data_IF_087904384370
#
_entry.id   IF_087904384370
#
_cell.length_a   1.000
_cell.length_b   1.000
_cell.length_c   1.000
_cell.angle_alpha   90.00
_cell.angle_beta   90.00
_cell.angle_gamma   90.00
#
_symmetry.space_group_name_H-M   'P 1'
#
loop_
_entity.id
_entity.type
_entity.pdbx_description
1 polymer ?
#
# COMPACT_ATOMS: atom_id res chain seq x y z
N UNK A 1 33.44 -8.71 0.91
CA UNK A 1 33.35 -8.24 1.80
C UNK A 1 32.63 -7.25 1.96
N UNK A 2 31.34 -7.04 2.60
CA UNK A 2 31.00 -5.18 2.55
C UNK A 2 31.46 -4.53 3.63
N UNK A 3 32.39 -3.14 3.47
CA UNK A 3 33.03 -2.21 4.28
C UNK A 3 31.40 -1.48 4.17
N UNK A 4 31.07 -1.62 6.06
CA UNK A 4 29.98 -0.93 6.32
C UNK A 4 30.63 0.73 6.27
N UNK A 5 29.79 1.29 5.60
CA UNK A 5 30.20 3.00 5.63
C UNK A 5 30.57 3.30 6.19
N UNK A 6 31.94 4.15 6.40
CA UNK A 6 32.01 4.93 7.65
C UNK A 6 30.91 5.60 8.12
N UNK A 7 31.17 6.43 9.68
CA UNK A 7 30.27 7.10 10.16
C UNK A 7 30.19 8.36 9.28
N UNK A 8 30.97 9.42 8.80
CA UNK A 8 31.45 10.13 7.95
C UNK A 8 30.40 10.49 6.76
N UNK A 9 30.57 8.94 6.20
CA UNK A 9 29.89 8.82 4.85
C UNK A 9 28.39 9.22 4.72
N UNK A 10 27.48 8.58 6.13
CA UNK A 10 26.26 8.75 6.64
C UNK A 10 25.84 9.99 6.72
N UNK A 11 26.21 10.89 7.34
CA UNK A 11 26.50 12.53 7.90
C UNK A 11 25.86 13.05 6.58
N UNK A 12 27.28 13.22 5.20
CA UNK A 12 27.08 13.62 4.22
C UNK A 12 25.74 13.07 3.62
N UNK A 13 25.57 11.77 3.91
CA UNK A 13 24.61 11.49 2.92
C UNK A 13 23.09 11.71 3.59
N UNK A 14 23.17 12.17 4.92
CA UNK A 14 21.84 12.31 5.60
C UNK A 14 21.83 14.10 5.23
N UNK A 15 23.06 14.89 5.09
CA UNK A 15 22.63 16.45 4.68
C UNK A 15 22.26 16.68 3.09
N UNK A 16 22.43 15.26 2.77
CA UNK A 16 22.11 15.40 0.64
C UNK A 16 20.71 14.96 0.64
N UNK A 17 20.25 14.34 1.64
CA UNK A 17 18.95 14.12 1.96
C UNK A 17 18.23 14.74 1.89
N UNK A 18 18.30 15.61 3.02
CA UNK A 18 17.89 17.03 3.18
C UNK A 18 17.84 18.09 2.53
N UNK A 19 19.01 18.38 1.85
CA UNK A 19 19.28 19.21 0.93
C UNK A 19 18.27 19.90 -0.17
N UNK A 20 17.60 20.86 0.12
CA UNK A 20 16.38 21.38 -0.88
C UNK A 20 17.46 22.04 -2.42
N UNK A 21 18.62 21.93 -2.42
CA UNK A 21 18.76 22.44 -3.70
C UNK A 21 18.95 21.18 -4.48
N UNK A 22 19.63 20.39 -4.00
CA UNK A 22 19.29 18.61 -4.98
C UNK A 22 18.30 18.21 -5.03
N UNK A 23 18.20 17.76 -6.74
CA UNK A 23 17.10 17.57 -7.16
C UNK A 23 16.40 16.23 -6.64
N UNK A 24 14.98 15.56 -6.65
CA UNK A 24 14.59 14.59 -5.91
C UNK A 24 15.06 13.21 -5.86
N UNK A 25 15.53 13.17 -7.38
CA UNK A 25 15.89 11.85 -7.87
C UNK A 25 17.44 11.20 -6.97
N UNK A 26 17.82 12.69 -6.68
CA UNK A 26 19.62 12.65 -6.29
C UNK A 26 19.35 12.10 -5.08
N UNK A 27 18.55 12.63 -3.93
CA UNK A 27 18.13 13.05 -2.69
C UNK A 27 17.41 11.39 -2.52
N UNK A 28 16.32 11.18 -3.36
CA UNK A 28 15.90 9.48 -3.67
C UNK A 28 17.35 8.48 -3.05
N UNK A 29 18.33 8.61 -4.46
CA UNK A 29 19.53 7.90 -4.31
C UNK A 29 20.59 7.89 -2.90
N UNK A 30 20.37 9.41 -2.36
CA UNK A 30 21.06 9.31 -1.01
C UNK A 30 20.08 8.87 0.41
N UNK A 31 19.25 8.62 0.27
CA UNK A 31 18.04 7.93 1.22
C UNK A 31 18.17 6.43 1.10
N UNK A 32 18.03 5.96 -0.08
CA UNK A 32 18.82 4.43 -0.21
C UNK A 32 19.91 3.82 0.04
N UNK A 33 21.09 4.91 0.10
CA UNK A 33 21.82 4.56 0.32
C UNK A 33 21.95 4.59 2.32
N UNK A 34 21.09 5.91 2.89
CA UNK A 34 21.17 5.11 4.10
C UNK A 34 20.09 4.53 4.34
N UNK A 35 19.30 4.03 4.17
CA UNK A 35 18.37 2.74 4.50
C UNK A 35 19.07 1.54 4.31
N UNK A 36 20.47 1.17 3.33
CA UNK A 36 21.35 0.07 3.53
C UNK A 36 22.52 0.05 4.20
N UNK A 37 22.63 1.16 5.31
CA UNK A 37 23.82 0.92 6.10
C UNK A 37 23.43 1.77 7.46
N UNK A 38 22.15 2.49 7.43
CA UNK A 38 21.72 2.80 8.95
C UNK A 38 21.20 1.34 9.39
N UNK A 39 21.21 1.76 11.15
CA UNK A 39 20.91 0.98 12.27
C UNK A 39 19.19 1.21 12.18
N UNK A 40 18.26 0.07 12.22
CA UNK A 40 16.91 0.31 12.49
C UNK A 40 16.63 1.98 13.20
N UNK A 41 16.77 1.68 14.44
CA UNK A 41 16.52 2.53 15.33
C UNK A 41 16.80 3.63 14.95
N UNK A 42 18.05 4.32 14.48
CA UNK A 42 18.33 5.30 14.13
C UNK A 42 17.46 6.06 12.24
N UNK A 43 17.34 4.98 11.64
CA UNK A 43 16.19 5.09 10.80
C UNK A 43 14.78 5.53 10.81
N UNK A 44 14.38 4.85 12.34
CA UNK A 44 13.32 5.41 12.59
C UNK A 44 13.19 6.84 13.11
N UNK A 45 14.03 7.58 14.05
CA UNK A 45 14.31 7.93 14.21
C UNK A 45 14.49 9.59 13.65
N UNK A 46 15.16 9.35 12.50
CA UNK A 46 15.12 9.77 11.03
C UNK A 46 13.92 10.14 10.19
N UNK A 47 13.27 9.10 10.26
CA UNK A 47 12.03 9.39 9.78
C UNK A 47 10.96 9.56 10.46
N UNK A 48 10.76 9.65 11.39
CA UNK A 48 10.19 10.54 12.62
C UNK A 48 10.64 11.91 12.41
N UNK A 49 11.45 12.15 12.51
CA UNK A 49 12.29 13.84 12.24
C UNK A 49 11.95 14.60 11.13
N UNK A 50 11.75 13.35 9.91
CA UNK A 50 12.07 14.58 8.65
C UNK A 50 10.72 13.51 7.91
N UNK A 51 9.62 13.66 8.23
CA UNK A 51 8.66 13.12 7.28
C UNK A 51 8.25 13.49 6.53
N UNK A 52 8.04 15.09 6.66
CA UNK A 52 7.14 15.98 5.36
C UNK A 52 8.54 15.63 3.89
N UNK A 53 9.86 15.78 4.50
CA UNK A 53 10.57 16.05 3.63
C UNK A 53 10.72 14.22 2.66
N UNK A 54 10.89 13.42 4.00
CA UNK A 54 10.92 12.04 3.06
C UNK A 54 9.74 11.61 2.30
N UNK A 55 8.36 12.15 2.76
CA UNK A 55 7.43 12.00 1.57
C UNK A 55 7.21 13.09 0.85
N UNK A 56 7.87 14.01 0.51
CA UNK A 56 7.67 14.87 -0.42
C UNK A 56 8.99 14.40 -1.52
N UNK A 57 10.29 13.44 -1.47
CA UNK A 57 11.02 12.61 -2.08
C UNK A 57 10.25 11.95 -2.54
N UNK A 58 9.76 10.84 -2.03
CA UNK A 58 8.74 9.56 -2.52
C UNK A 58 7.57 10.45 -3.63
N UNK A 59 6.70 11.70 -3.11
CA UNK A 59 5.66 11.61 -3.82
C UNK A 59 6.09 12.42 -4.95
N UNK A 60 6.97 13.02 -5.72
CA UNK A 60 7.71 13.95 -6.44
C UNK A 60 8.32 12.62 -7.56
N UNK A 61 9.24 11.81 -7.00
CA UNK A 61 9.37 11.03 -7.68
C UNK A 61 8.19 10.31 -8.55
N UNK A 62 7.64 9.53 -7.68
CA UNK A 62 6.45 8.73 -8.53
C UNK A 62 5.19 9.30 -9.09
N UNK A 63 5.08 10.85 -8.68
CA UNK A 63 4.44 12.07 -9.76
C UNK A 63 5.28 11.55 -11.36
N UNK A 64 6.46 11.89 -11.03
CA UNK A 64 7.46 11.97 -12.06
C UNK A 64 7.73 10.96 -12.59
N UNK A 65 7.77 9.15 -12.26
CA UNK A 65 7.66 8.43 -12.75
C UNK A 65 6.28 8.01 -13.73
N UNK A 66 5.39 8.32 -12.84
CA UNK A 66 4.10 7.91 -13.36
C UNK A 66 3.79 8.82 -14.50
N UNK A 67 3.88 9.63 -14.53
CA UNK A 67 4.21 10.76 -16.04
C UNK A 67 5.36 10.14 -17.05
N UNK A 68 6.10 9.90 -17.05
CA UNK A 68 7.20 9.17 -18.11
C UNK A 68 6.59 8.40 -18.10
N UNK A 69 6.24 7.16 -17.65
CA UNK A 69 5.57 5.74 -17.83
C UNK A 69 3.82 5.70 -18.64
N UNK A 70 3.38 7.18 -18.40
CA UNK A 70 2.10 7.45 -19.73
C UNK A 70 2.78 7.97 -20.81
N UNK A 71 4.10 8.67 -20.81
CA UNK A 71 3.88 8.88 -22.43
C UNK A 71 5.60 8.52 -23.46
N UNK A 72 6.36 7.69 -22.64
CA UNK A 72 7.29 6.86 -23.11
C UNK A 72 7.52 5.44 -22.98
N UNK A 73 6.40 4.77 -22.90
CA UNK A 73 6.16 3.46 -22.88
C UNK A 73 6.73 2.67 -21.54
N UNK A 74 7.19 1.53 -20.88
CA UNK A 74 7.62 0.69 -20.42
C UNK A 74 9.11 0.02 -20.31
N UNK A 75 9.85 0.88 -20.06
CA UNK A 75 11.50 0.06 -20.36
C UNK A 75 12.38 -0.44 -19.32
N UNK A 76 13.23 -1.13 -19.29
CA UNK A 76 13.81 -1.99 -18.03
C UNK A 76 13.99 -0.86 -16.72
N UNK A 77 14.94 0.33 -17.27
CA UNK A 77 14.99 1.27 -16.22
C UNK A 77 14.01 2.13 -15.46
N UNK A 78 12.86 2.16 -16.13
CA UNK A 78 11.59 2.80 -15.35
C UNK A 78 11.28 2.25 -14.47
N UNK A 79 10.85 0.30 -14.66
CA UNK A 79 10.48 -0.54 -13.60
C UNK A 79 11.51 -0.52 -12.38
N UNK A 80 13.03 -0.56 -12.90
CA UNK A 80 13.93 -0.18 -11.63
C UNK A 80 13.65 1.22 -10.84
N UNK A 81 13.07 2.48 -11.44
CA UNK A 81 12.95 3.28 -10.43
C UNK A 81 11.71 3.21 -9.80
N UNK A 82 10.87 2.50 -10.19
CA UNK A 82 9.25 1.90 -9.70
C UNK A 82 9.94 1.36 -8.64
N UNK A 83 10.89 -0.18 -8.79
CA UNK A 83 11.01 -0.71 -7.48
C UNK A 83 12.11 0.32 -6.62
N UNK A 84 12.28 1.27 -6.96
CA UNK A 84 13.57 1.92 -5.91
C UNK A 84 12.07 3.11 -5.34
N UNK A 85 11.55 3.32 -6.36
CA UNK A 85 10.44 4.22 -5.26
C UNK A 85 9.39 3.59 -4.20
N UNK A 86 8.93 2.09 -4.44
CA UNK A 86 7.99 1.30 -4.09
C UNK A 86 8.40 1.05 -2.98
N UNK A 87 9.71 0.61 -2.48
CA UNK A 87 10.62 0.49 -1.24
C UNK A 87 10.80 1.47 -0.72
N UNK A 88 11.05 2.84 -0.96
CA UNK A 88 11.18 4.01 -0.19
C UNK A 88 9.40 4.36 0.41
N UNK A 89 8.16 3.96 -0.42
CA UNK A 89 6.95 4.19 0.18
C UNK A 89 6.92 3.44 1.28
N UNK A 90 7.88 1.98 0.84
CA UNK A 90 7.69 0.72 2.28
C UNK A 90 8.04 1.29 3.34
N UNK A 91 8.93 1.93 3.24
CA UNK A 91 10.27 2.40 4.72
C UNK A 91 9.12 3.50 5.23
N UNK A 92 8.36 4.71 4.06
CA UNK A 92 7.63 4.91 5.18
C UNK A 92 6.34 4.52 5.67
N UNK A 93 5.77 3.76 5.16
CA UNK A 93 5.07 2.96 5.73
C UNK A 93 5.13 2.24 7.10
N UNK A 94 6.52 1.75 6.88
CA UNK A 94 7.21 0.65 8.16
C UNK A 94 7.38 1.87 9.34
N UNK A 95 8.34 2.98 9.18
CA UNK A 95 8.57 4.25 10.15
C UNK A 95 7.64 4.57 10.06
N UNK A 96 6.88 5.13 9.51
CA UNK A 96 5.51 6.31 10.40
C UNK A 96 4.41 5.39 10.79
N UNK A 97 3.95 4.54 11.35
CA UNK A 97 2.68 4.11 11.75
C UNK A 97 2.04 4.55 12.79
N UNK A 98 2.38 5.86 13.61
CA UNK A 98 1.95 6.82 14.13
C UNK A 98 1.16 7.74 13.11
N UNK A 99 1.87 8.29 12.70
CA UNK A 99 1.42 9.17 12.01
C UNK A 99 0.24 8.84 10.99
N UNK A 100 0.42 7.97 10.38
CA UNK A 100 -0.60 7.04 9.63
C UNK A 100 -1.85 6.40 10.12
N UNK A 101 -1.72 6.10 11.91
CA UNK A 101 -2.94 6.12 12.48
C UNK A 101 -3.95 7.51 12.48
N UNK A 102 -2.97 8.59 12.66
CA UNK A 102 -3.79 9.94 12.48
C UNK A 102 -4.12 10.49 11.37
N UNK A 103 -4.26 9.88 10.31
CA UNK A 103 -4.17 10.20 9.14
C UNK A 103 -3.26 11.12 8.13
N UNK A 104 -2.00 11.10 8.72
CA UNK A 104 -1.28 11.67 7.67
C UNK A 104 -0.67 11.58 6.30
N UNK A 105 -0.92 12.14 5.51
CA UNK A 105 -1.58 12.05 4.52
C UNK A 105 -2.22 10.90 3.01
N UNK A 106 -3.29 10.89 4.33
CA UNK A 106 -4.15 9.97 4.23
C UNK A 106 -4.59 9.68 2.68
N UNK A 107 -4.96 10.88 2.31
CA UNK A 107 -5.85 10.88 0.83
C UNK A 107 -4.62 10.50 -0.46
N UNK A 108 -3.33 11.01 -0.11
CA UNK A 108 -2.03 10.81 -0.93
C UNK A 108 -2.06 9.53 -1.15
N UNK A 109 -1.57 8.89 0.12
CA UNK A 109 -0.95 7.25 0.15
C UNK A 109 -2.59 6.51 -0.70
N UNK A 110 -3.33 6.98 0.33
CA UNK A 110 -4.87 6.23 -0.72
C UNK A 110 -4.78 6.47 -2.21
N UNK A 111 -4.66 7.33 -2.96
CA UNK A 111 -4.36 7.62 -4.38
C UNK A 111 -3.34 6.93 -4.77
N UNK A 112 -1.94 6.41 -4.18
CA UNK A 112 -0.83 6.04 -4.59
C UNK A 112 -1.47 4.26 -4.76
N UNK A 113 -2.09 3.96 -3.57
CA UNK A 113 -2.19 2.67 -3.30
C UNK A 113 -3.62 2.28 -4.27
N UNK A 114 -4.44 2.75 -4.68
CA UNK A 114 -5.49 2.64 -5.77
C UNK A 114 -4.80 2.41 -7.41
N UNK A 115 -3.62 3.48 -7.64
CA UNK A 115 -3.10 3.36 -8.16
C UNK A 115 -2.24 1.88 -9.18
N UNK A 116 -1.47 1.40 -7.38
CA UNK A 116 -1.15 0.57 -7.32
C UNK A 116 -2.35 -1.04 -7.65
N UNK A 117 -3.73 -1.04 -6.96
CA UNK A 117 -4.31 -1.89 -7.01
C UNK A 117 -5.06 -2.18 -8.06
N UNK A 118 -4.85 -0.86 -9.46
CA UNK A 118 -5.75 -1.00 -10.64
C UNK A 118 -5.79 -2.65 -10.94
N UNK A 119 -6.81 -3.23 -11.94
CA UNK A 119 -6.98 -4.57 -11.97
C UNK A 119 -6.25 -4.47 -13.10
N UNK A 120 -6.37 -3.65 -14.23
CA UNK A 120 -5.30 -3.45 -15.53
C UNK A 120 -3.71 -3.69 -14.99
N UNK A 121 -3.53 -3.10 -14.03
CA UNK A 121 -1.92 -3.30 -13.77
C UNK A 121 -1.54 -5.07 -14.00
N UNK A 122 -0.21 -5.33 -14.39
CA UNK A 122 -0.01 -6.62 -14.36
C UNK A 122 0.41 -7.18 -12.93
N UNK A 123 0.41 -8.44 -12.75
CA UNK A 123 0.29 -9.25 -11.81
C UNK A 123 1.04 -8.90 -10.82
N UNK A 124 2.90 -8.64 -11.15
CA UNK A 124 3.50 -8.01 -9.79
C UNK A 124 3.49 -6.79 -9.33
N UNK A 125 2.85 -5.67 -9.75
CA UNK A 125 2.53 -4.37 -9.66
C UNK A 125 0.61 -4.69 -8.72
N UNK A 126 0.21 -5.73 -9.36
CA UNK A 126 -1.42 -5.82 -8.60
C UNK A 126 -0.88 -6.31 -7.06
N UNK A 127 0.34 -7.50 -6.66
CA UNK A 127 0.35 -7.93 -6.00
C UNK A 127 1.32 -7.08 -4.70
N UNK A 128 2.19 -6.07 -5.67
CA UNK A 128 3.24 -5.07 -4.71
C UNK A 128 2.20 -4.34 -3.84
N UNK A 129 1.07 -3.66 -4.82
CA UNK A 129 -0.40 -2.85 -4.30
C UNK A 129 -0.93 -3.49 -3.31
N UNK A 130 -1.47 -4.73 -2.99
CA UNK A 130 -2.07 -5.57 -2.17
C UNK A 130 -0.67 -5.60 -0.63
N UNK A 131 0.34 -6.12 -1.04
CA UNK A 131 1.31 -6.20 0.07
C UNK A 131 1.29 -4.83 1.06
N UNK A 132 0.96 -4.04 -0.15
CA UNK A 132 1.57 -2.41 0.85
C UNK A 132 -0.20 -1.82 1.22
N UNK A 133 -1.18 -2.37 1.07
CA UNK A 133 -1.51 -1.59 0.95
C UNK A 133 -2.55 -2.24 2.71
N UNK A 134 -2.16 -3.75 2.19
CA UNK A 134 -2.47 -4.48 3.80
C UNK A 134 -1.34 -3.37 5.02
N UNK A 135 -0.09 -3.36 4.49
CA UNK A 135 0.64 -2.36 5.39
C UNK A 135 0.36 -0.68 5.96
N UNK A 136 -0.56 -0.52 5.16
CA UNK A 136 -1.21 0.52 5.18
C UNK A 136 -2.63 0.80 5.76
N UNK A 137 -3.28 -0.64 5.56
CA UNK A 137 -4.51 -0.73 6.81
C UNK A 137 -4.36 -1.29 7.87
N UNK A 138 -3.24 -1.54 8.13
CA UNK A 138 -2.51 -2.22 9.37
C UNK A 138 -2.27 -1.38 10.26
N UNK A 139 -1.49 0.42 9.86
CA UNK A 139 -1.14 1.23 11.08
C UNK A 139 -2.58 2.12 10.48
N UNK A 140 -3.49 2.28 10.03
CA UNK A 140 -4.72 2.74 10.41
C UNK A 140 -5.82 2.32 10.90
N UNK A 141 -5.68 0.86 11.11
CA UNK A 141 -6.49 0.35 12.47
C UNK A 141 -8.02 1.02 12.16
N UNK A 142 -8.30 1.41 13.54
CA UNK A 142 -9.67 1.40 13.74
C UNK A 142 -9.88 3.16 12.90
N UNK A 143 -8.95 3.67 12.72
CA UNK A 143 -8.51 5.04 11.76
C UNK A 143 -9.15 5.10 10.13
N UNK A 144 -9.17 3.98 9.73
CA UNK A 144 -9.35 3.70 8.68
C UNK A 144 -11.00 4.26 8.17
N UNK A 145 -11.21 4.49 6.95
CA UNK A 145 -12.57 5.01 6.38
C UNK A 145 -13.76 3.91 5.85
N UNK A 146 -14.52 3.66 5.75
CA UNK A 146 -15.26 2.64 4.89
C UNK A 146 -14.99 1.98 3.41
N UNK A 147 -14.62 3.25 2.87
CA UNK A 147 -13.31 2.78 1.66
C UNK A 147 -12.54 2.04 1.81
N UNK A 148 -11.59 2.13 2.27
CA UNK A 148 -10.53 1.18 2.84
C UNK A 148 -10.98 0.02 3.12
N UNK A 149 -12.04 -0.06 4.33
CA UNK A 149 -12.30 -1.44 4.69
C UNK A 149 -13.20 -2.26 3.25
N UNK A 150 -13.95 -1.39 2.54
CA UNK A 150 -14.46 -1.90 1.04
C UNK A 150 -13.24 -2.23 -0.18
N UNK A 151 -12.22 -1.32 0.10
CA UNK A 151 -11.52 -2.11 -1.01
C UNK A 151 -10.74 -3.35 -0.24
N UNK A 152 -10.40 -3.15 0.84
CA UNK A 152 -9.73 -4.83 1.65
C UNK A 152 -10.81 -5.83 1.03
N UNK A 153 -12.27 -5.93 1.44
CA UNK A 153 -12.82 -7.25 0.65
C UNK A 153 -13.09 -7.07 -0.50
N UNK A 154 -12.46 -6.42 -1.61
CA UNK A 154 -13.08 -6.52 -2.82
C UNK A 154 -11.12 -6.74 -3.17
N UNK A 155 -10.42 -7.00 -2.93
CA UNK A 155 -9.17 -7.41 -3.47
C UNK A 155 -9.01 -8.61 -3.84
N UNK A 156 -9.67 -9.37 -3.03
CA UNK A 156 -9.51 -10.70 -4.13
C UNK A 156 -10.81 -11.23 -4.98
N UNK A 157 -10.02 -11.46 -6.66
CA UNK A 157 -11.52 -11.12 -7.15
C UNK A 157 -12.50 -12.74 -7.36
N UNK A 158 -13.65 -12.74 -7.83
CA UNK A 158 -14.15 -14.12 -7.71
C UNK A 158 -15.00 -14.33 -6.12
N UNK A 159 -14.69 -13.39 -5.21
CA UNK A 159 -15.62 -13.10 -4.08
C UNK A 159 -17.03 -12.26 -4.53
N UNK A 160 -18.36 -12.35 -3.90
CA UNK A 160 -19.34 -11.74 -4.08
C UNK A 160 -19.47 -10.35 -3.69
N UNK A 161 -19.83 -9.61 -4.62
CA UNK A 161 -19.80 -7.85 -4.30
C UNK A 161 -20.19 -6.96 -3.10
N UNK A 162 -19.15 -6.27 -2.27
CA UNK A 162 -20.09 -5.55 -1.28
C UNK A 162 -21.07 -4.67 -1.18
N UNK A 163 -21.97 -4.96 -0.22
CA UNK A 163 -22.68 -3.59 -0.19
C UNK A 163 -22.48 -2.46 0.44
N UNK A 164 -22.28 -1.28 -0.19
CA UNK A 164 -22.14 -0.01 0.24
C UNK A 164 -23.61 0.83 0.24
N UNK A 165 -23.98 2.18 0.82
CA UNK A 165 -24.57 3.01 0.85
C UNK A 165 -24.89 3.39 -0.63
N UNK A 166 -23.91 2.93 -1.39
CA UNK A 166 -23.73 3.01 -2.97
C UNK A 166 -24.39 2.25 -3.76
N UNK A 167 -24.76 1.51 -3.14
CA UNK A 167 -25.04 -0.45 -3.82
C UNK A 167 -23.78 -0.94 -3.95
N UNK A 168 -23.34 -2.38 -4.60
CA UNK A 168 -22.99 -3.03 -4.71
C UNK A 168 -21.67 -2.27 -5.62
N UNK A 169 -20.25 -2.48 -4.47
CA UNK A 169 -18.63 -2.03 -4.82
C UNK A 169 -18.02 -3.47 -5.25
N UNK A 170 -17.38 -2.83 -6.42
CA UNK A 170 -15.98 -3.71 -7.04
C UNK A 170 -15.21 -3.16 -7.17
N UNK A 171 -13.82 -3.94 -6.75
CA UNK A 171 -12.59 -2.93 -6.86
C UNK A 171 -12.04 -1.68 -7.49
N UNK A 172 -12.42 -2.07 -8.92
CA UNK A 172 -12.74 -0.70 -10.19
C UNK A 172 -13.93 0.42 -9.75
N UNK A 173 -14.92 0.03 -9.61
CA UNK A 173 -15.63 1.12 -8.99
C UNK A 173 -15.63 1.67 -7.90
N UNK A 174 -13.98 1.17 -6.71
CA UNK A 174 -14.27 1.84 -5.88
C UNK A 174 -12.84 2.92 -6.30
N UNK A 175 -11.67 2.45 -7.59
CA UNK A 175 -10.80 3.31 -7.71
C UNK A 175 -11.31 4.05 -8.21
N UNK A 176 -12.13 3.99 -9.21
CA UNK A 176 -12.29 5.18 -10.38
C UNK A 176 -13.91 5.00 -9.99
N UNK A 177 -14.58 5.64 -8.89
CA UNK A 177 -15.84 5.82 -8.55
C UNK A 177 -16.61 6.66 -9.48
N UNK A 178 -17.52 6.39 -10.01
CA UNK A 178 -18.73 6.65 -11.23
C UNK A 178 -19.31 8.03 -10.77
N UNK A 179 -19.16 9.41 -11.25
CA UNK A 179 -19.41 10.65 -11.22
C UNK A 179 -21.13 10.39 -10.46
N UNK A 180 -21.30 10.69 -9.57
CA UNK A 180 -23.07 11.18 -9.04
C UNK A 180 -23.42 12.14 -10.41
N UNK A 181 -24.66 11.84 -10.68
CA UNK A 181 -25.29 12.78 -11.81
C UNK A 181 -25.79 14.08 -11.02
N UNK A 182 -25.27 14.37 -10.55
CA UNK A 182 -24.94 15.93 -9.94
C UNK A 182 -24.22 16.48 -9.73
N UNK A 183 -23.89 17.37 -10.95
CA UNK A 183 -23.33 18.68 -10.79
C UNK A 183 -21.50 18.77 -10.75
N UNK A 184 -20.91 18.01 -10.38
CA UNK A 184 -19.81 18.24 -10.16
C UNK A 184 -18.95 19.42 -11.35
N UNK A 185 -18.61 20.25 -11.31
CA UNK A 185 -17.58 20.45 -13.03
C UNK A 185 -16.30 20.63 -12.73
N UNK A 186 -15.60 20.03 -11.29
CA UNK A 186 -14.01 19.44 -11.20
C UNK A 186 -14.61 18.18 -10.63
N UNK A 187 -14.15 16.78 -11.67
CA UNK A 187 -14.05 15.50 -11.49
C UNK A 187 -12.38 14.79 -10.82
N UNK A 188 -12.20 14.28 -9.89
CA UNK A 188 -11.23 13.59 -9.47
C UNK A 188 -10.51 13.24 -11.23
N UNK A 189 -9.03 13.05 -11.39
CA UNK A 189 -8.33 12.24 -12.04
C UNK A 189 -8.32 10.99 -12.18
N UNK A 190 -8.93 10.12 -12.95
CA UNK A 190 -9.14 9.03 -13.37
C UNK A 190 -7.89 8.08 -13.27
N UNK A 191 -7.95 7.33 -12.38
CA UNK A 191 -6.83 6.46 -12.38
C UNK A 191 -6.51 5.54 -13.20
N UNK A 192 -5.31 5.97 -14.09
CA UNK A 192 -5.22 4.42 -14.94
C UNK A 192 -3.99 3.47 -14.50
N UNK A 193 -4.04 2.67 -14.93
CA UNK A 193 -2.65 1.58 -14.98
C UNK A 193 -1.54 1.98 -15.02
N UNK A 194 -0.80 1.70 -13.97
CA UNK A 194 1.04 2.45 -13.88
C UNK A 194 1.72 1.44 -15.15
N UNK A 195 1.74 0.52 -14.76
CA UNK A 195 2.16 -0.74 -15.65
C UNK A 195 1.31 -1.57 -15.95
N UNK A 196 0.58 -1.93 -17.38
CA UNK A 196 -0.79 -2.60 -18.05
C UNK A 196 -0.16 -4.15 -17.80
N UNK A 197 -0.73 -4.98 -17.88
CA UNK A 197 -0.06 -6.51 -17.90
C UNK A 197 -0.25 -6.55 -19.83
N UNK A 198 1.41 -7.53 -19.80
CA UNK A 198 1.54 -7.82 -21.06
C UNK A 198 0.52 -8.84 -21.47
N UNK A 199 0.53 -9.05 -23.10
CA UNK A 199 -0.67 -9.75 -23.52
C UNK A 199 -0.09 -11.54 -23.64
N UNK A 200 1.20 -11.29 -22.95
CA UNK A 200 1.55 -12.59 -23.02
C UNK A 200 1.68 -13.67 -21.03
N UNK A 201 1.30 -12.35 -20.34
CA UNK A 201 1.52 -12.91 -18.94
C UNK A 201 0.40 -13.84 -18.79
N UNK A 202 0.92 -15.36 -18.65
CA UNK A 202 0.11 -16.20 -18.44
C UNK A 202 -0.70 -16.44 -17.12
N UNK A 203 -2.17 -16.53 -17.41
CA UNK A 203 -3.56 -16.22 -16.52
C UNK A 203 -2.99 -17.05 -15.76
N UNK A 204 -3.28 -17.40 -14.52
CA UNK A 204 -3.51 -18.43 -13.44
C UNK A 204 -4.42 -18.74 -13.45
N UNK A 205 -4.10 -19.98 -14.10
CA UNK A 205 -5.88 -20.97 -14.47
C UNK A 205 -7.38 -20.33 -13.18
N UNK A 206 -6.95 -20.25 -11.89
CA UNK A 206 -7.24 -19.80 -10.95
C UNK A 206 -6.81 -18.16 -9.93
N UNK A 207 -7.29 -17.68 -10.87
CA UNK A 207 -6.82 -16.12 -10.06
C UNK A 207 -7.14 -16.02 -8.53
N UNK A 208 -8.53 -16.10 -8.09
CA UNK A 208 -9.11 -16.36 -6.78
C UNK A 208 -8.40 -16.86 -5.92
N UNK A 209 -8.34 -18.17 -6.10
CA UNK A 209 -6.65 -18.92 -5.50
C UNK A 209 -5.71 -17.97 -5.28
N UNK A 210 -5.11 -17.51 -5.90
CA UNK A 210 -3.83 -17.13 -6.20
C UNK A 210 -3.99 -15.73 -5.53
N UNK A 211 -4.83 -15.09 -5.47
CA UNK A 211 -5.04 -13.20 -4.68
C UNK A 211 -5.24 -13.68 -3.48
N UNK A 212 -5.75 -14.69 -3.05
CA UNK A 212 -6.53 -15.08 -1.69
C UNK A 212 -4.90 -15.93 -1.43
N UNK A 213 -4.54 -16.36 -1.49
CA UNK A 213 -2.73 -16.83 -1.09
C UNK A 213 -2.10 -15.57 -0.86
N UNK A 214 -1.92 -14.61 -1.76
CA UNK A 214 -1.54 -13.32 -1.47
C UNK A 214 -1.55 -12.55 -0.35
N UNK A 215 -3.15 -12.44 -0.13
CA UNK A 215 -3.58 -12.13 0.96
C UNK A 215 -3.13 -12.54 2.23
N UNK A 216 -3.33 -13.81 2.85
CA UNK A 216 -3.15 -14.42 3.44
C UNK A 216 -1.91 -14.13 4.04
N UNK A 217 -1.04 -14.49 2.85
CA UNK A 217 0.65 -14.37 3.22
C UNK A 217 0.78 -13.22 3.64
N UNK A 218 0.24 -11.84 3.29
CA UNK A 218 0.49 -10.23 3.23
C UNK A 218 0.05 -9.82 4.95
N UNK A 219 -0.90 -10.12 4.85
CA UNK A 219 -1.86 -10.11 6.43
C UNK A 219 -1.14 -10.35 7.24
N UNK A 220 0.13 -11.62 7.60
CA UNK A 220 0.89 -12.28 8.50
C UNK A 220 2.20 -11.24 8.21
N UNK A 221 2.88 -11.38 7.33
CA UNK A 221 3.88 -10.74 6.86
C UNK A 221 3.92 -9.22 7.16
N UNK A 222 3.45 -8.45 6.76
CA UNK A 222 3.55 -7.04 6.85
C UNK A 222 2.85 -6.68 8.10
N UNK A 223 1.97 -7.22 9.55
CA UNK A 223 1.72 -7.43 10.90
C UNK A 223 3.02 -7.07 11.68
N UNK A 224 3.73 -8.10 11.41
CA UNK A 224 5.31 -7.54 12.38
C UNK A 224 6.48 -6.83 11.28
N UNK A 225 6.16 -6.11 10.43
CA UNK A 225 7.19 -4.87 9.76
C UNK A 225 6.97 -3.68 10.06
N UNK A 226 5.76 -3.47 10.70
CA UNK A 226 5.93 -1.91 11.30
C UNK A 226 6.01 -1.57 12.45
N UNK A 227 7.17 -0.85 12.40
CA UNK A 227 8.26 -0.32 13.43
C UNK A 227 7.20 0.80 14.35
N UNK A 228 6.19 -0.06 15.24
CA UNK A 228 5.28 0.52 16.47
C UNK A 228 6.33 1.61 17.42
N UNK A 229 6.51 2.20 18.37
CA UNK A 229 6.83 2.52 19.50
C UNK A 229 6.25 1.66 20.31
N UNK A 230 5.04 1.77 20.32
CA UNK A 230 4.40 0.40 21.40
C UNK A 230 4.18 -0.77 20.53
N UNK A 231 4.92 -1.75 21.13
CA UNK A 231 4.43 -3.24 20.88
C UNK A 231 3.08 -3.96 20.36
N UNK A 232 2.62 -3.40 21.16
CA UNK A 232 1.04 -4.05 21.14
C UNK A 232 0.03 -3.64 20.23
N UNK A 233 0.41 -2.47 19.31
CA UNK A 233 0.19 -1.98 18.53
C UNK A 233 0.06 -3.16 17.19
N UNK A 234 1.48 -3.64 17.42
CA UNK A 234 1.30 -4.92 16.32
C UNK A 234 0.77 -5.80 16.47
N UNK A 235 0.24 -6.93 17.54
CA UNK A 235 -0.93 -7.16 17.47
C UNK A 235 -2.54 -6.45 17.54
N UNK A 236 -2.72 -5.56 17.95
CA UNK A 236 -4.06 -5.18 17.58
C UNK A 236 -3.51 -4.94 15.81
N UNK A 237 -3.06 -4.34 14.98
CA UNK A 237 -3.19 -4.56 13.64
C UNK A 237 -3.32 -5.17 12.76
N UNK A 238 -2.73 -6.88 13.31
CA UNK A 238 -3.03 -7.95 12.66
C UNK A 238 -4.54 -8.37 13.50
N UNK A 239 -4.74 -8.20 14.25
CA UNK A 239 -6.31 -8.45 14.90
C UNK A 239 -7.41 -7.82 13.99
N UNK A 240 -6.91 -6.50 13.81
CA UNK A 240 -7.84 -5.49 12.88
C UNK A 240 -8.08 -6.02 11.64
N UNK A 241 -7.15 -6.61 10.73
CA UNK A 241 -7.35 -7.48 9.91
C UNK A 241 -8.16 -8.51 9.68
N UNK A 242 -7.80 -9.36 11.00
CA UNK A 242 -8.17 -10.97 10.81
C UNK A 242 -9.75 -10.72 10.76
N UNK A 243 -10.03 -9.72 11.73
CA UNK A 243 -11.68 -9.23 11.97
C UNK A 243 -12.27 -9.25 10.29
N UNK A 244 -11.80 -8.23 9.30
CA UNK A 244 -12.40 -7.92 8.12
C UNK A 244 -12.23 -9.07 7.64
N UNK A 245 -11.47 -10.02 7.39
CA UNK A 245 -10.63 -11.37 6.61
C UNK A 245 -12.16 -12.48 7.58
N UNK A 246 -12.01 -12.50 8.61
CA UNK A 246 -13.19 -13.21 9.39
C UNK A 246 -14.59 -12.64 8.74
N UNK A 247 -15.10 -11.86 8.52
CA UNK A 247 -16.24 -10.90 7.93
C UNK A 247 -16.64 -11.26 6.50
N UNK A 248 -15.65 -10.84 5.42
CA UNK A 248 -15.69 -10.34 4.11
C UNK A 248 -15.11 -11.68 3.45
N UNK A 249 -14.10 -12.42 4.28
CA UNK A 249 -13.95 -14.17 3.53
C UNK A 249 -14.60 -15.19 4.34
N UNK A 250 -14.19 -15.39 5.05
CA UNK A 250 -14.38 -16.91 5.70
C UNK A 250 -15.58 -17.11 5.65
N UNK A 251 -16.67 -16.31 5.35
CA UNK A 251 -18.25 -16.84 5.28
C UNK A 251 -18.47 -17.28 3.99
N UNK A 252 -17.38 -17.32 2.80
CA UNK A 252 -18.11 -17.96 1.54
C UNK A 252 -16.68 -18.80 1.56
N UNK A 253 -15.10 -18.72 2.13
CA UNK A 253 -14.52 -19.94 1.88
C UNK A 253 -15.33 -21.13 2.79
N UNK A 254 -15.57 -21.14 3.81
CA UNK A 254 -16.52 -22.23 4.76
C UNK A 254 -17.85 -21.57 5.05
N UNK A 255 -19.23 -21.75 3.60
CA UNK A 255 -19.97 -21.98 4.19
C UNK A 255 -20.49 -22.33 5.25
N UNK A 256 -20.23 -23.95 5.71
CA UNK A 256 -20.64 -24.90 6.30
C UNK A 256 -20.49 -23.76 8.07
N UNK A 257 -19.39 -23.44 8.06
CA UNK A 257 -18.98 -22.81 9.78
C UNK A 257 -19.93 -21.63 10.06
N UNK A 258 -20.87 -20.70 8.98
CA UNK A 258 -21.37 -19.65 9.32
C UNK A 258 -22.82 -20.22 9.62
N UNK A 259 -23.20 -21.79 9.57
CA UNK A 259 -24.64 -21.68 9.88
C UNK A 259 -24.34 -22.02 10.80
N UNK A 260 -23.18 -23.01 12.19
CA UNK A 260 -22.61 -23.26 13.29
C UNK A 260 -23.22 -22.02 14.24
N UNK A 261 -22.50 -20.90 13.82
CA UNK A 261 -22.35 -19.82 14.52
C UNK A 261 -23.83 -18.82 14.64
N UNK A 262 -24.59 -19.02 13.85
CA UNK A 262 -25.81 -18.49 14.12
C UNK A 262 -26.88 -19.00 14.75
N UNK A 263 -26.58 -20.52 15.21
CA UNK A 263 -27.86 -21.37 15.84
C UNK A 263 -27.17 -21.00 17.32
N UNK A 264 -25.72 -20.19 17.76
CA UNK A 264 -25.26 -20.21 18.76
C UNK A 264 -26.13 -18.76 19.47
N UNK A 265 -26.58 -17.85 18.67
CA UNK A 265 -26.89 -16.30 18.25
C UNK A 265 -28.36 -16.52 18.78
N UNK A 266 -28.94 -17.58 18.08
CA UNK A 266 -30.42 -17.60 18.32
C UNK A 266 -30.84 -18.23 19.43
N UNK A 267 -30.10 -19.05 20.29
CA UNK A 267 -30.31 -19.57 21.79
C UNK A 267 -30.02 -18.78 23.11
N UNK A 268 -29.95 -17.11 22.93
CA UNK A 268 -29.99 -16.69 24.21
C UNK A 268 -31.28 -15.88 23.98
#
# INVERSE_FOLDING_TARGET
>A
MFSRRSHGDVKKSTQKVLDPKKDVLTRLKHLRALLDNVDASDLKQFFETNYSQIYFIFYENFVTLENSLKLKGNNKSQREELDSILFLFEKILQFLPERIFFRWHYQSIGSTLKKLLHTGNSMKIRCEGIRLFLLWLQALQTNCAEEQVLIFACLVPGFPAVLSSRGPCTLETLINPSPSVVDAKIYPEEITPLLPAHIREKITEDQTCFFLQILLKYMVIQAASLEWKNKENQDTGFKFLFTLFRKYYLPHLFPSFTKFNKCLQTCT
#
